data_IF_238863641180
#
_entry.id   IF_238863641180
#
_cell.length_a   1.000
_cell.length_b   1.000
_cell.length_c   1.000
_cell.angle_alpha   90.00
_cell.angle_beta   90.00
_cell.angle_gamma   90.00
#
_symmetry.space_group_name_H-M   'P 1'
#
loop_
_entity.id
_entity.type
_entity.pdbx_description
1 polymer ?
#
# COMPACT_ATOMS: atom_id res chain seq x y z
N UNK A 1 -7.64 -65.16 -12.00
CA UNK A 1 -7.86 -64.30 -13.33
C UNK A 1 -6.95 -62.65 -12.87
N UNK A 2 -5.94 -62.52 -13.67
CA UNK A 2 -5.50 -61.52 -13.78
C UNK A 2 -6.25 -60.18 -14.08
N UNK A 3 -6.45 -58.94 -13.12
CA UNK A 3 -7.17 -57.87 -13.77
C UNK A 3 -6.00 -57.31 -14.72
N UNK A 4 -6.78 -56.95 -16.04
CA UNK A 4 -5.88 -56.26 -16.75
C UNK A 4 -6.37 -55.16 -16.67
N UNK A 5 -5.46 -54.55 -15.97
CA UNK A 5 -5.55 -52.81 -15.88
C UNK A 5 -5.17 -52.14 -17.41
N UNK A 6 -5.92 -51.96 -18.37
CA UNK A 6 -5.44 -51.07 -19.28
C UNK A 6 -5.57 -49.64 -19.13
N UNK A 7 -4.39 -48.82 -19.26
CA UNK A 7 -3.98 -47.77 -19.31
C UNK A 7 -4.05 -47.21 -20.76
N UNK A 8 -5.01 -46.39 -20.84
CA UNK A 8 -5.56 -45.88 -22.38
C UNK A 8 -4.14 -45.02 -22.54
N UNK A 9 -3.46 -45.21 -23.55
CA UNK A 9 -2.34 -43.87 -24.03
C UNK A 9 -3.17 -43.47 -25.15
N UNK A 10 -2.89 -41.78 -24.86
CA UNK A 10 -3.30 -40.72 -26.09
C UNK A 10 -2.88 -41.02 -27.34
N UNK A 11 -2.91 -41.88 -28.44
CA UNK A 11 -2.59 -42.46 -29.32
C UNK A 11 -2.81 -41.14 -30.43
N UNK A 12 -3.96 -40.67 -30.27
CA UNK A 12 -4.62 -39.42 -31.18
C UNK A 12 -4.06 -38.07 -30.86
N UNK A 13 -3.00 -38.00 -29.74
CA UNK A 13 -2.36 -36.52 -29.47
C UNK A 13 -3.44 -35.52 -29.16
N UNK A 14 -4.92 -35.99 -28.36
CA UNK A 14 -5.42 -35.25 -27.99
C UNK A 14 -5.48 -34.30 -27.37
N UNK A 15 -5.45 -32.50 -27.50
CA UNK A 15 -5.06 -31.73 -26.44
C UNK A 15 -6.22 -31.34 -25.82
N UNK A 16 -6.16 -31.99 -24.39
CA UNK A 16 -7.58 -31.22 -23.25
C UNK A 16 -7.12 -29.85 -22.86
N UNK A 17 -7.85 -29.06 -23.08
CA UNK A 17 -8.62 -27.76 -22.45
C UNK A 17 -8.83 -27.85 -21.51
N UNK A 18 -8.24 -27.09 -19.96
CA UNK A 18 -8.76 -27.42 -19.11
C UNK A 18 -8.24 -26.35 -18.27
N UNK A 19 -8.89 -25.60 -17.15
CA UNK A 19 -8.35 -24.79 -16.26
C UNK A 19 -8.33 -26.12 -15.15
N UNK A 20 -6.73 -25.57 -13.93
CA UNK A 20 -6.04 -25.97 -13.57
C UNK A 20 -6.23 -25.72 -11.90
N UNK A 21 -5.66 -24.64 -11.82
CA UNK A 21 -6.65 -23.98 -10.48
C UNK A 21 -6.82 -22.80 -11.05
N UNK A 22 -7.40 -22.06 -9.68
CA UNK A 22 -7.89 -20.53 -9.34
C UNK A 22 -7.48 -20.60 -8.14
N UNK A 23 -7.15 -19.23 -7.99
CA UNK A 23 -6.95 -18.31 -6.60
C UNK A 23 -6.60 -16.62 -6.93
N UNK A 24 -6.83 -16.21 -5.53
CA UNK A 24 -6.49 -15.13 -5.52
C UNK A 24 -4.88 -15.32 -4.95
N UNK A 25 -4.14 -13.55 -5.53
CA UNK A 25 -2.62 -13.70 -4.85
C UNK A 25 -2.30 -12.28 -5.05
N UNK A 26 -1.36 -12.56 -4.07
CA UNK A 26 -0.62 -10.88 -4.60
C UNK A 26 0.67 -10.95 -5.57
N UNK A 27 1.12 -10.09 -6.42
CA UNK A 27 2.07 -9.86 -7.31
C UNK A 27 3.08 -9.51 -6.37
N UNK A 28 4.30 -10.46 -6.49
CA UNK A 28 5.69 -10.37 -5.90
C UNK A 28 6.97 -10.66 -6.97
N UNK A 29 7.92 -9.32 -6.71
CA UNK A 29 9.07 -9.21 -7.15
C UNK A 29 10.01 -10.35 -6.88
N UNK A 30 10.74 -11.33 -7.27
CA UNK A 30 11.46 -12.44 -6.37
C UNK A 30 13.17 -12.36 -6.94
N UNK A 31 13.38 -11.07 -8.06
CA UNK A 31 14.43 -11.25 -8.69
C UNK A 31 14.16 -10.46 -9.60
N UNK A 32 16.00 -9.56 -10.32
CA UNK A 32 16.17 -8.96 -11.51
C UNK A 32 16.70 -10.24 -12.54
N UNK A 33 16.47 -10.01 -13.56
CA UNK A 33 17.15 -10.59 -14.70
C UNK A 33 17.79 -9.73 -15.60
N UNK A 34 19.16 -9.56 -16.04
CA UNK A 34 19.49 -9.13 -17.09
C UNK A 34 18.78 -8.91 -18.41
N UNK A 35 18.97 -8.01 -19.79
CA UNK A 35 17.90 -8.09 -20.62
C UNK A 35 19.07 -8.80 -21.72
N UNK A 36 20.19 -8.25 -21.88
CA UNK A 36 20.98 -8.51 -22.71
C UNK A 36 21.49 -7.09 -23.19
N UNK A 37 20.57 -5.98 -23.47
CA UNK A 37 20.27 -4.78 -23.73
C UNK A 37 20.99 -3.88 -22.36
N UNK A 38 21.72 -2.99 -23.12
CA UNK A 38 22.35 -2.03 -22.48
C UNK A 38 21.75 -0.68 -22.35
N UNK A 39 22.08 0.25 -21.42
CA UNK A 39 22.18 2.24 -21.64
C UNK A 39 23.31 2.32 -21.62
N UNK A 40 23.56 3.50 -22.81
CA UNK A 40 25.10 4.16 -22.40
C UNK A 40 24.99 5.45 -21.59
N UNK A 41 25.76 5.70 -20.42
CA UNK A 41 25.92 6.74 -19.88
C UNK A 41 27.87 7.36 -20.49
N UNK A 42 27.47 8.59 -20.64
CA UNK A 42 28.86 9.42 -20.94
C UNK A 42 29.08 10.73 -19.71
N UNK A 43 30.35 10.06 -19.22
CA UNK A 43 31.05 10.61 -17.74
C UNK A 43 30.98 12.56 -18.24
N UNK A 44 30.55 13.33 -17.48
CA UNK A 44 30.45 14.69 -17.63
C UNK A 44 31.94 15.18 -16.97
N UNK A 45 32.52 14.60 -16.38
CA UNK A 45 33.56 15.12 -15.48
C UNK A 45 34.61 13.76 -15.15
N UNK A 46 36.01 14.85 -14.09
CA UNK A 46 36.54 13.47 -13.63
C UNK A 46 35.86 12.73 -12.45
N UNK A 47 35.90 11.55 -12.25
CA UNK A 47 35.41 10.89 -11.72
C UNK A 47 36.61 9.44 -11.16
N UNK A 48 36.93 9.24 -9.60
CA UNK A 48 38.04 8.21 -9.21
C UNK A 48 36.78 6.63 -8.90
N UNK A 49 37.43 5.79 -9.70
CA UNK A 49 36.90 4.26 -8.98
C UNK A 49 37.54 3.67 -8.99
N UNK A 50 38.95 3.82 -8.31
CA UNK A 50 40.44 2.97 -7.85
C UNK A 50 39.79 2.22 -6.83
N UNK A 51 38.46 2.49 -5.63
CA UNK A 51 38.53 1.77 -4.66
C UNK A 51 37.23 1.40 -4.88
N UNK A 52 36.77 0.25 -3.86
CA UNK A 52 35.15 -0.55 -4.42
C UNK A 52 34.01 0.74 -3.60
N UNK A 53 34.59 1.68 -2.37
CA UNK A 53 33.83 2.56 -1.46
C UNK A 53 33.80 3.57 -2.60
N UNK A 54 34.27 4.15 -3.34
CA UNK A 54 34.70 5.26 -4.70
C UNK A 54 33.85 4.77 -5.60
N UNK A 55 33.91 3.30 -6.50
CA UNK A 55 33.00 2.62 -7.68
C UNK A 55 31.25 2.69 -6.61
N UNK A 56 31.22 2.58 -6.04
CA UNK A 56 29.69 2.40 -5.24
C UNK A 56 29.19 3.61 -5.44
N UNK A 57 30.19 5.01 -4.69
CA UNK A 57 29.55 5.62 -4.63
C UNK A 57 29.06 6.70 -5.79
N UNK A 58 30.15 6.55 -7.00
CA UNK A 58 30.22 6.87 -8.07
C UNK A 58 29.07 6.29 -8.77
N UNK A 59 28.44 5.10 -9.05
CA UNK A 59 27.79 3.97 -9.27
C UNK A 59 25.94 4.60 -9.00
N UNK A 60 26.18 5.07 -8.01
CA UNK A 60 25.30 5.45 -7.02
C UNK A 60 24.80 7.08 -7.62
N UNK A 61 25.27 7.64 -8.01
CA UNK A 61 25.48 8.54 -8.63
C UNK A 61 25.22 8.73 -9.81
N UNK A 62 25.44 7.35 -10.87
CA UNK A 62 25.14 7.28 -12.30
C UNK A 62 23.48 6.83 -12.30
N UNK A 63 23.21 5.92 -11.30
CA UNK A 63 22.16 5.43 -11.27
C UNK A 63 20.93 6.73 -11.00
N UNK A 64 20.91 7.27 -9.89
CA UNK A 64 20.57 8.61 -9.74
C UNK A 64 20.16 9.75 -11.01
N UNK A 65 21.10 9.67 -11.62
CA UNK A 65 20.86 10.72 -13.04
C UNK A 65 20.49 9.76 -13.79
N UNK A 66 20.66 8.69 -14.28
CA UNK A 66 19.40 8.37 -15.59
C UNK A 66 18.63 7.61 -14.97
N UNK A 67 17.93 7.17 -13.51
CA UNK A 67 16.44 6.92 -13.18
C UNK A 67 15.65 7.20 -13.87
N UNK A 68 15.30 8.37 -14.17
CA UNK A 68 13.94 9.16 -14.87
C UNK A 68 14.08 8.92 -16.31
N UNK A 69 15.00 8.52 -17.05
CA UNK A 69 15.58 8.44 -18.35
C UNK A 69 14.59 6.74 -18.51
N UNK A 70 15.40 5.66 -17.74
CA UNK A 70 14.78 4.58 -17.71
C UNK A 70 13.53 4.60 -17.29
N UNK A 71 12.70 5.11 -16.63
CA UNK A 71 11.51 4.81 -15.69
C UNK A 71 10.41 5.24 -17.59
N UNK A 72 10.91 6.61 -17.96
CA UNK A 72 10.31 6.72 -19.29
C UNK A 72 10.24 5.71 -20.60
N UNK A 73 11.40 4.90 -20.24
CA UNK A 73 11.53 4.39 -21.61
C UNK A 73 10.75 2.60 -21.22
N UNK A 74 10.73 2.47 -19.40
CA UNK A 74 9.92 1.23 -19.30
C UNK A 74 11.11 0.33 -19.09
N UNK A 75 12.36 0.59 -18.94
CA UNK A 75 13.51 -0.46 -18.74
C UNK A 75 14.63 0.20 -16.89
N UNK A 76 15.15 -0.56 -16.66
CA UNK A 76 15.37 -0.87 -14.94
C UNK A 76 16.99 -1.23 -15.14
N UNK A 77 17.53 -0.66 -14.21
CA UNK A 77 18.65 -1.01 -13.88
C UNK A 77 19.45 -1.57 -12.05
N UNK A 78 20.20 -1.52 -11.79
CA UNK A 78 20.95 -1.66 -10.42
C UNK A 78 22.27 -1.03 -10.02
N UNK A 79 22.32 -0.18 -9.11
CA UNK A 79 23.49 0.28 -8.77
C UNK A 79 24.55 -1.36 -8.94
N UNK A 80 24.43 -2.24 -8.19
CA UNK A 80 25.61 -3.44 -8.18
C UNK A 80 26.11 -3.39 -9.66
N UNK A 81 24.86 -3.40 -10.75
CA UNK A 81 25.33 -3.78 -11.93
C UNK A 81 25.95 -2.84 -12.81
N UNK A 82 25.71 -1.15 -12.12
CA UNK A 82 26.62 -0.22 -12.49
C UNK A 82 28.15 -0.01 -11.78
N UNK A 83 28.18 -0.96 -11.20
CA UNK A 83 29.92 -1.04 -10.18
C UNK A 83 30.07 -2.12 -11.34
N UNK A 84 29.63 -3.05 -11.55
CA UNK A 84 30.30 -4.28 -12.56
C UNK A 84 30.79 -3.87 -13.56
N UNK A 85 30.40 -2.32 -14.25
CA UNK A 85 31.09 -2.33 -15.74
C UNK A 85 31.75 -1.09 -15.31
N UNK A 86 32.31 -0.46 -14.41
CA UNK A 86 33.10 0.84 -13.53
C UNK A 86 34.60 -0.64 -13.74
N UNK A 87 35.00 -0.72 -14.56
CA UNK A 87 36.46 -1.76 -14.78
C UNK A 87 37.34 -0.68 -14.74
N UNK A 88 38.03 0.55 -14.93
CA UNK A 88 38.81 1.33 -14.93
C UNK A 88 38.78 2.05 -13.57
N UNK A 89 40.18 2.87 -13.12
CA UNK A 89 40.81 3.42 -11.85
C UNK A 89 39.82 4.54 -11.57
N UNK A 90 39.71 5.26 -12.92
CA UNK A 90 39.37 6.34 -13.05
C UNK A 90 38.60 6.97 -14.55
N UNK A 91 37.49 7.51 -14.45
CA UNK A 91 36.89 7.59 -16.00
C UNK A 91 36.85 9.32 -16.14
N UNK A 92 36.88 10.17 -17.42
CA UNK A 92 37.24 11.44 -17.46
C UNK A 92 35.86 11.92 -18.51
N UNK A 93 35.89 13.34 -18.28
CA UNK A 93 34.94 13.88 -19.46
C UNK A 93 34.78 13.06 -20.79
N UNK A 94 33.94 12.31 -21.41
CA UNK A 94 33.63 12.42 -22.79
C UNK A 94 33.96 10.86 -22.70
N UNK A 95 34.25 9.78 -21.87
CA UNK A 95 34.38 8.41 -21.30
C UNK A 95 32.90 7.68 -21.49
N UNK A 96 33.02 6.93 -21.67
CA UNK A 96 31.46 6.05 -21.79
C UNK A 96 31.36 4.49 -21.15
N UNK A 97 30.40 4.24 -20.42
CA UNK A 97 30.32 2.77 -19.93
C UNK A 97 28.96 2.28 -20.31
N UNK A 98 28.59 1.20 -21.17
CA UNK A 98 27.54 0.62 -21.35
C UNK A 98 26.89 0.20 -19.96
N UNK A 99 25.42 0.08 -19.73
CA UNK A 99 25.19 -0.19 -18.06
C UNK A 99 23.74 -0.99 -18.38
N UNK A 100 24.27 -2.52 -18.10
CA UNK A 100 22.87 -3.56 -18.84
C UNK A 100 22.02 -3.21 -17.47
N UNK A 101 20.96 -3.47 -18.55
CA UNK A 101 19.28 -3.27 -18.13
C UNK A 101 18.95 -4.88 -17.77
N UNK A 102 18.26 -4.39 -16.98
CA UNK A 102 17.63 -5.84 -16.59
C UNK A 102 15.90 -5.60 -16.33
N UNK A 103 15.14 -6.64 -16.49
CA UNK A 103 13.82 -7.03 -16.18
C UNK A 103 13.49 -7.73 -14.87
N UNK A 104 12.40 -7.18 -13.97
CA UNK A 104 12.10 -7.93 -12.89
C UNK A 104 11.46 -8.99 -13.07
N UNK A 105 12.16 -10.24 -12.11
CA UNK A 105 11.14 -11.34 -12.05
C UNK A 105 10.13 -11.88 -11.19
N UNK A 106 8.98 -12.34 -12.05
CA UNK A 106 7.49 -11.70 -10.79
C UNK A 106 7.28 -13.36 -10.68
N UNK A 107 5.80 -13.31 -9.53
CA UNK A 107 5.71 -14.56 -8.78
C UNK A 107 4.32 -13.93 -8.26
N UNK A 108 3.57 -14.93 -9.00
CA UNK A 108 1.84 -15.14 -8.10
C UNK A 108 1.98 -15.49 -7.40
N UNK A 109 2.32 -15.04 -5.74
CA UNK A 109 1.70 -16.27 -4.44
C UNK A 109 0.06 -16.10 -4.06
N UNK A 110 -0.19 -16.81 -3.53
CA UNK A 110 -1.63 -17.67 -3.21
C UNK A 110 -1.99 -16.38 -1.81
N UNK A 111 -3.02 -15.96 -1.79
CA UNK A 111 -3.18 -15.23 -0.49
C UNK A 111 -4.21 -16.13 0.27
N UNK A 112 -4.66 -16.93 1.09
CA UNK A 112 -5.21 -17.12 1.92
C UNK A 112 -6.73 -16.16 2.28
N UNK A 113 -6.39 -15.07 2.26
CA UNK A 113 -6.80 -13.68 3.06
C UNK A 113 -6.61 -12.53 2.43
N UNK A 114 -7.32 -11.22 2.21
CA UNK A 114 -7.49 -9.96 2.33
C UNK A 114 -8.24 -9.27 3.03
N UNK A 115 -8.24 -7.60 3.12
CA UNK A 115 -9.12 -6.62 3.50
C UNK A 115 -9.98 -6.36 2.25
N UNK A 116 -11.03 -5.80 2.73
CA UNK A 116 -11.96 -5.27 1.91
C UNK A 116 -11.08 -3.47 1.05
N UNK A 117 -11.21 -3.44 0.42
CA UNK A 117 -10.55 -2.40 -0.66
C UNK A 117 -9.09 -2.96 -1.02
N UNK A 118 -8.77 -4.12 -1.01
CA UNK A 118 -6.96 -4.14 -1.18
C UNK A 118 -7.28 -4.85 -2.33
N UNK A 119 -5.63 -4.32 -3.39
CA UNK A 119 -5.88 -4.97 -4.93
C UNK A 119 -5.59 -6.42 -4.82
N UNK A 120 -5.61 -7.33 -5.20
CA UNK A 120 -5.31 -8.51 -5.32
C UNK A 120 -5.24 -9.01 -6.47
N UNK A 121 -4.98 -10.20 -7.09
CA UNK A 121 -4.75 -10.88 -8.32
C UNK A 121 -5.68 -11.54 -8.85
N UNK A 122 -6.81 -12.26 -9.97
CA UNK A 122 -6.93 -13.08 -9.59
C UNK A 122 -6.53 -14.07 -10.71
N UNK A 123 -6.15 -15.42 -10.38
CA UNK A 123 -5.36 -16.08 -10.69
C UNK A 123 -5.49 -17.44 -11.54
N UNK A 124 -6.08 -17.71 -12.65
CA UNK A 124 -6.23 -18.89 -13.36
C UNK A 124 -4.84 -19.71 -14.11
N UNK A 125 -4.51 -21.28 -13.63
CA UNK A 125 -3.90 -21.69 -14.52
C UNK A 125 -4.25 -22.82 -15.24
N UNK A 126 -4.30 -22.51 -16.64
CA UNK A 126 -4.60 -23.09 -17.62
C UNK A 126 -3.54 -24.30 -18.46
N UNK A 127 -4.33 -25.04 -18.96
CA UNK A 127 -3.73 -26.18 -20.23
C UNK A 127 -4.06 -25.49 -21.19
N UNK A 128 -3.51 -25.45 -22.53
CA UNK A 128 -4.17 -25.44 -23.94
C UNK A 128 -5.16 -24.60 -24.06
N UNK A 129 -4.81 -23.76 -23.42
CA UNK A 129 -6.40 -22.60 -23.14
C UNK A 129 -5.92 -21.08 -23.86
N UNK A 130 -4.32 -21.00 -24.42
CA UNK A 130 -4.18 -19.45 -24.56
C UNK A 130 -5.25 -18.72 -25.37
N UNK A 131 -5.05 -17.51 -25.42
CA UNK A 131 -6.52 -16.63 -26.16
C UNK A 131 -7.47 -17.32 -25.60
N UNK A 132 -7.68 -17.91 -24.67
CA UNK A 132 -9.29 -18.20 -24.61
C UNK A 132 -10.01 -16.94 -23.69
N UNK A 133 -11.02 -16.26 -23.79
CA UNK A 133 -11.63 -15.33 -23.02
C UNK A 133 -12.25 -16.35 -21.81
N UNK A 134 -11.84 -15.90 -20.61
CA UNK A 134 -12.67 -16.55 -19.19
C UNK A 134 -13.51 -15.40 -18.33
N UNK A 135 -14.45 -15.86 -18.15
CA UNK A 135 -15.21 -14.88 -16.66
C UNK A 135 -14.90 -15.84 -15.50
N UNK A 136 -14.97 -14.68 -14.44
CA UNK A 136 -14.41 -15.01 -13.32
C UNK A 136 -15.48 -13.94 -12.13
N UNK A 137 -15.74 -14.90 -11.00
CA UNK A 137 -16.51 -14.55 -10.01
C UNK A 137 -16.20 -15.01 -8.44
N UNK A 138 -16.00 -13.63 -7.78
CA UNK A 138 -16.27 -14.06 -6.52
C UNK A 138 -17.37 -14.25 -5.52
N UNK A 139 -17.91 -15.42 -5.26
CA UNK A 139 -19.03 -15.35 -4.18
C UNK A 139 -18.99 -15.88 -2.80
N UNK A 140 -20.33 -15.28 -2.49
CA UNK A 140 -20.28 -15.23 -0.97
C UNK A 140 -20.43 -16.84 -0.52
N UNK A 141 -19.54 -17.62 0.82
CA UNK A 141 -19.22 -18.88 0.79
C UNK A 141 -20.12 -18.77 1.61
N UNK A 142 -20.07 -19.84 2.50
CA UNK A 142 -21.17 -20.85 3.74
C UNK A 142 -22.29 -19.60 4.32
N UNK A 143 -22.52 -18.75 4.36
CA UNK A 143 -23.94 -17.95 4.75
C UNK A 143 -24.15 -16.66 4.22
N UNK A 144 -25.18 -16.17 4.03
CA UNK A 144 -25.28 -14.15 4.14
C UNK A 144 -24.38 -13.80 4.88
N UNK A 145 -24.08 -12.77 4.05
CA UNK A 145 -22.70 -11.86 4.72
C UNK A 145 -22.59 -10.09 3.64
N UNK A 146 -22.21 -10.37 2.46
CA UNK A 146 -21.94 -9.17 1.85
C UNK A 146 -23.49 -9.33 0.93
N UNK A 147 -23.55 -10.47 0.49
CA UNK A 147 -24.36 -10.99 -0.76
C UNK A 147 -24.98 -11.87 0.62
N UNK A 148 -26.32 -12.40 -0.85
CA UNK A 148 -26.79 -14.18 -0.36
C UNK A 148 -25.27 -14.69 -0.50
N UNK A 149 -25.58 -15.96 0.12
CA UNK A 149 -25.10 -17.37 -0.51
C UNK A 149 -25.01 -17.78 -1.53
N UNK A 150 -23.66 -18.03 -2.43
CA UNK A 150 -23.88 -18.52 -3.42
C UNK A 150 -23.89 -17.01 -4.56
N UNK A 151 -24.19 -16.06 -4.43
CA UNK A 151 -23.81 -14.73 -5.26
C UNK A 151 -22.52 -14.36 -5.40
N UNK A 152 -22.67 -13.39 -6.87
CA UNK A 152 -21.64 -12.76 -6.56
C UNK A 152 -21.30 -11.44 -6.03
N UNK A 153 -20.15 -10.94 -5.30
CA UNK A 153 -19.97 -10.00 -4.77
C UNK A 153 -19.70 -8.88 -5.80
N UNK A 154 -20.08 -7.66 -5.40
CA UNK A 154 -19.41 -6.39 -6.59
C UNK A 154 -18.35 -5.82 -6.33
N UNK A 155 -16.84 -5.72 -6.70
CA UNK A 155 -15.76 -5.99 -7.03
C UNK A 155 -15.14 -4.78 -8.05
N UNK A 156 -14.41 -4.23 -8.18
CA UNK A 156 -13.68 -3.17 -9.34
C UNK A 156 -12.58 -4.17 -10.08
N UNK A 157 -12.83 -4.00 -11.57
CA UNK A 157 -11.77 -4.09 -12.44
C UNK A 157 -11.45 -2.78 -13.06
N UNK A 158 -10.34 -2.06 -13.12
CA UNK A 158 -9.15 -1.47 -14.12
C UNK A 158 -10.29 0.09 -13.25
N UNK A 159 -10.61 0.36 -12.18
CA UNK A 159 -11.67 1.41 -11.90
C UNK A 159 -13.22 0.95 -12.01
N UNK A 160 -13.66 0.50 -12.30
CA UNK A 160 -14.91 -0.03 -12.76
C UNK A 160 -15.75 -0.72 -12.18
N UNK A 161 -17.26 -0.59 -11.68
CA UNK A 161 -17.78 -1.31 -10.88
C UNK A 161 -17.86 -3.29 -11.44
N UNK A 162 -17.91 -4.68 -11.24
CA UNK A 162 -18.26 -5.62 -11.74
C UNK A 162 -18.08 -6.49 -10.71
N UNK A 163 -19.34 -7.48 -10.89
CA UNK A 163 -19.25 -8.81 -10.35
C UNK A 163 -18.87 -9.80 -11.14
N UNK A 164 -18.48 -9.83 -13.09
CA UNK A 164 -17.94 -10.60 -13.21
C UNK A 164 -16.34 -10.14 -13.91
N UNK A 165 -15.64 -10.56 -13.95
CA UNK A 165 -13.96 -10.12 -14.15
C UNK A 165 -13.99 -10.91 -15.63
N UNK A 166 -13.79 -9.94 -16.73
CA UNK A 166 -14.07 -10.96 -18.17
C UNK A 166 -12.32 -10.38 -18.86
N UNK A 167 -11.07 -11.50 -19.02
CA UNK A 167 -10.32 -11.50 -19.19
C UNK A 167 -9.75 -13.01 -20.20
N UNK A 168 -8.58 -12.73 -20.84
CA UNK A 168 -8.26 -13.85 -21.44
C UNK A 168 -6.98 -14.40 -21.11
N UNK A 169 -7.03 -16.21 -21.18
CA UNK A 169 -5.65 -16.85 -20.82
C UNK A 169 -4.52 -16.07 -22.17
N UNK A 170 -3.21 -16.03 -21.37
CA UNK A 170 -2.37 -15.04 -21.90
C UNK A 170 -1.75 -13.94 -22.00
N UNK A 171 -3.16 -13.11 -21.52
CA UNK A 171 -3.77 -11.64 -21.50
C UNK A 171 -2.14 -11.01 -21.20
N UNK A 172 -1.66 -11.37 -19.87
CA UNK A 172 -0.99 -11.02 -18.91
C UNK A 172 0.52 -11.11 -19.51
N UNK A 173 0.90 -12.01 -20.37
CA UNK A 173 1.91 -12.59 -21.12
C UNK A 173 1.85 -11.19 -22.10
N UNK A 174 1.27 -11.19 -22.78
CA UNK A 174 1.09 -10.23 -23.44
C UNK A 174 1.78 -8.46 -23.35
N UNK A 175 0.94 -8.13 -22.32
CA UNK A 175 0.82 -6.84 -21.66
C UNK A 175 2.43 -6.64 -20.99
N UNK A 176 3.07 -7.84 -20.44
CA UNK A 176 4.17 -7.79 -19.43
C UNK A 176 5.35 -8.31 -20.34
N UNK A 177 5.31 -8.34 -21.49
CA UNK A 177 6.36 -9.61 -22.52
C UNK A 177 7.99 -8.63 -22.68
N UNK A 178 7.48 -7.20 -22.25
CA UNK A 178 8.51 -6.39 -22.36
C UNK A 178 9.13 -5.28 -21.30
N UNK A 179 8.26 -6.46 -20.15
CA UNK A 179 8.45 -5.19 -18.50
C UNK A 179 8.58 -6.50 -17.38
N UNK A 180 8.91 -7.56 -17.79
CA UNK A 180 9.01 -8.43 -16.90
C UNK A 180 9.62 -9.94 -17.51
N UNK A 181 11.07 -10.54 -17.01
CA UNK A 181 11.48 -11.03 -17.45
C UNK A 181 11.17 -12.57 -17.49
N UNK A 182 10.00 -12.77 -16.82
CA UNK A 182 9.48 -14.30 -17.16
C UNK A 182 8.12 -14.18 -17.74
N UNK A 183 7.92 -13.47 -18.15
CA UNK A 183 6.40 -13.60 -19.08
C UNK A 183 5.73 -14.37 -19.53
N UNK A 184 6.42 -15.31 -19.98
CA UNK A 184 6.33 -16.33 -20.83
C UNK A 184 5.72 -18.37 -19.88
N UNK A 185 6.55 -17.46 -18.75
CA UNK A 185 5.84 -18.54 -17.49
C UNK A 185 4.38 -18.52 -17.31
N UNK A 186 3.72 -17.23 -18.00
CA UNK A 186 2.54 -17.03 -17.59
C UNK A 186 1.47 -17.48 -18.40
N UNK A 187 2.12 -17.61 -19.85
CA UNK A 187 1.23 -18.12 -21.13
C UNK A 187 0.44 -18.59 -21.30
N UNK A 188 0.25 -19.64 -20.16
CA UNK A 188 -1.02 -20.36 -19.93
C UNK A 188 -1.84 -19.86 -18.79
N UNK A 189 -2.06 -18.99 -18.58
CA UNK A 189 -2.72 -18.16 -17.24
C UNK A 189 -3.66 -17.02 -18.10
N UNK A 190 -4.64 -16.77 -16.94
CA UNK A 190 -5.73 -16.09 -16.98
C UNK A 190 -5.26 -14.95 -16.05
N UNK A 191 -4.79 -14.13 -15.96
CA UNK A 191 -4.60 -12.85 -14.46
C UNK A 191 -4.76 -11.58 -14.43
N UNK A 192 -5.47 -11.09 -13.43
CA UNK A 192 -6.52 -9.84 -13.64
C UNK A 192 -6.52 -9.01 -12.46
N UNK A 193 -6.12 -7.99 -12.30
CA UNK A 193 -6.06 -7.22 -11.07
C UNK A 193 -7.32 -6.71 -11.06
N UNK A 194 -7.66 -6.77 -9.63
CA UNK A 194 -9.18 -6.49 -8.93
C UNK A 194 -9.12 -5.91 -7.55
N UNK A 195 -9.94 -4.60 -7.23
CA UNK A 195 -10.07 -4.49 -5.84
C UNK A 195 -11.07 -4.85 -5.21
N UNK A 196 -11.13 -5.28 -4.16
CA UNK A 196 -11.67 -6.35 -3.35
C UNK A 196 -13.06 -5.17 -2.52
N UNK A 197 -13.75 -4.63 -3.16
CA UNK A 197 -14.57 -3.47 -2.75
C UNK A 197 -15.50 -3.01 -3.98
N UNK A 198 -17.00 -2.40 -3.52
CA UNK A 198 -17.62 -2.06 -4.76
C UNK A 198 -17.07 -0.32 -4.94
N UNK A 199 -17.18 0.20 -6.12
CA UNK A 199 -16.85 1.59 -6.23
C UNK A 199 -17.65 2.46 -5.64
N UNK A 200 -19.04 2.95 -5.38
CA UNK A 200 -19.64 3.38 -4.54
C UNK A 200 -19.66 3.04 -2.61
N UNK A 201 -19.09 5.01 -2.13
CA UNK A 201 -18.64 4.81 -0.97
C UNK A 201 -19.88 4.02 -0.02
N UNK A 202 -21.19 4.60 -0.56
CA UNK A 202 -22.39 4.08 -0.12
C UNK A 202 -22.42 2.13 0.39
N UNK A 203 -22.03 1.72 -1.02
CA UNK A 203 -22.00 0.30 -1.01
C UNK A 203 -20.69 -0.30 0.25
N UNK A 204 -19.48 0.15 0.02
CA UNK A 204 -18.40 -0.07 0.37
C UNK A 204 -18.51 0.19 1.79
N UNK A 205 -19.75 0.88 2.72
CA UNK A 205 -19.94 0.94 3.79
C UNK A 205 -20.97 -0.31 3.84
N UNK A 206 -22.03 -0.77 3.46
CA UNK A 206 -22.83 -1.45 3.71
C UNK A 206 -21.85 -3.38 3.52
N UNK A 207 -20.73 -3.16 3.00
CA UNK A 207 -19.73 -4.22 3.22
C UNK A 207 -18.83 -4.04 3.65
N UNK A 208 -18.76 -3.06 4.87
CA UNK A 208 -18.00 -2.38 5.75
C UNK A 208 -18.61 -3.35 7.61
N UNK A 209 -19.97 -2.53 7.34
CA UNK A 209 -21.00 -2.77 8.22
C UNK A 209 -21.48 -4.71 8.02
N UNK A 210 -21.49 -5.36 7.12
CA UNK A 210 -21.35 -6.76 7.56
C UNK A 210 -20.67 -6.95 7.99
N UNK A 211 -19.47 -6.95 7.55
CA UNK A 211 -18.51 -7.87 7.89
C UNK A 211 -18.19 -7.35 9.57
N UNK A 212 -18.22 -6.10 9.93
CA UNK A 212 -18.23 -5.90 11.24
C UNK A 212 -19.37 -6.15 12.26
N UNK A 213 -20.54 -6.78 11.99
CA UNK A 213 -21.80 -7.30 12.65
C UNK A 213 -20.81 -9.19 12.90
N UNK A 214 -20.02 -9.47 12.06
CA UNK A 214 -19.70 -10.98 11.90
C UNK A 214 -18.82 -11.26 13.61
N UNK A 215 -18.90 -12.21 13.92
CA UNK A 215 -17.65 -12.09 15.43
C UNK A 215 -16.70 -11.80 15.10
N UNK A 216 -15.78 -12.63 14.08
CA UNK A 216 -14.58 -12.60 13.78
C UNK A 216 -14.05 -11.02 12.69
N UNK A 217 -15.35 -10.15 12.13
CA UNK A 217 -15.00 -9.09 11.50
C UNK A 217 -14.62 -10.23 10.32
N UNK A 218 -14.88 -11.23 9.25
CA UNK A 218 -14.66 -11.45 8.11
C UNK A 218 -15.59 -12.22 7.57
N UNK A 219 -15.71 -12.86 6.31
CA UNK A 219 -16.72 -13.29 5.69
C UNK A 219 -16.02 -14.48 4.60
N UNK A 220 -15.99 -15.40 4.10
CA UNK A 220 -15.68 -16.72 3.25
C UNK A 220 -16.13 -16.23 2.04
N UNK A 221 -15.28 -16.34 1.12
CA UNK A 221 -15.86 -15.96 -0.56
C UNK A 221 -15.18 -17.60 -1.30
N UNK A 222 -15.35 -17.80 -2.85
CA UNK A 222 -14.96 -18.83 -3.49
C UNK A 222 -14.89 -18.33 -4.77
N UNK A 223 -14.23 -18.70 -5.58
CA UNK A 223 -14.15 -18.28 -6.69
C UNK A 223 -14.57 -18.91 -7.51
N UNK A 224 -15.14 -18.90 -8.76
CA UNK A 224 -15.80 -19.34 -9.65
C UNK A 224 -15.06 -18.77 -11.46
N UNK A 225 -14.83 -19.99 -12.28
CA UNK A 225 -14.16 -19.57 -13.62
C UNK A 225 -14.93 -20.87 -14.28
N UNK A 226 -15.52 -19.51 -15.07
CA UNK A 226 -16.43 -19.99 -16.73
C UNK A 226 -15.59 -19.64 -17.58
N UNK A 227 -14.97 -20.96 -18.81
CA UNK A 227 -13.92 -20.71 -19.25
C UNK A 227 -14.71 -21.60 -20.56
N UNK A 228 -15.98 -21.34 -20.66
CA UNK A 228 -16.87 -21.90 -21.98
C UNK A 228 -16.45 -21.24 -23.02
N UNK A 229 -16.30 -22.09 -24.65
CA UNK A 229 -15.64 -21.57 -25.55
C UNK A 229 -16.88 -20.47 -26.12
N UNK A 230 -16.62 -19.00 -26.35
CA UNK A 230 -17.65 -18.26 -27.34
C UNK A 230 -17.81 -18.86 -28.50
N UNK A 231 -19.72 -19.06 -28.31
CA UNK A 231 -20.59 -19.49 -29.41
C UNK A 231 -20.35 -21.03 -29.80
N UNK A 232 -19.72 -22.11 -28.73
CA UNK A 232 -19.89 -23.65 -28.99
C UNK A 232 -21.17 -24.26 -28.57
N UNK A 233 -21.54 -24.58 -29.38
CA UNK A 233 -22.55 -26.09 -29.30
C UNK A 233 -21.12 -27.26 -28.84
N UNK A 234 -21.25 -27.95 -28.34
CA UNK A 234 -20.67 -29.15 -27.88
C UNK A 234 -20.06 -30.29 -29.42
N UNK A 235 -20.66 -29.71 -30.57
CA UNK A 235 -20.62 -30.47 -31.69
C UNK A 235 -19.95 -30.11 -32.79
N UNK A 236 -19.20 -28.63 -32.17
CA UNK A 236 -18.29 -29.12 -33.70
C UNK A 236 -16.92 -28.94 -33.20
N UNK A 237 -16.45 -30.00 -34.05
CA UNK A 237 -14.67 -30.60 -33.96
C UNK A 237 -14.16 -29.34 -35.03
N UNK A 238 -13.22 -28.70 -34.70
CA UNK A 238 -12.12 -28.48 -35.74
C UNK A 238 -10.92 -29.41 -36.16
N UNK A 239 -11.22 -29.63 -37.65
CA UNK A 239 -10.57 -30.53 -38.19
C UNK A 239 -8.92 -30.79 -38.75
N UNK A 240 -8.36 -29.58 -37.90
CA UNK A 240 -7.05 -29.39 -37.58
C UNK A 240 -5.84 -30.00 -36.78
N UNK A 241 -7.02 -29.47 -35.23
CA UNK A 241 -6.44 -30.11 -33.86
C UNK A 241 -7.69 -30.74 -33.37
N UNK A 242 -7.65 -31.86 -32.70
CA UNK A 242 -8.63 -32.89 -31.94
C UNK A 242 -7.99 -32.14 -30.40
N UNK A 243 -9.95 -31.37 -30.11
CA UNK A 243 -9.86 -30.62 -28.52
C UNK A 243 -10.74 -31.65 -28.20
N UNK A 244 -10.68 -31.53 -26.80
CA UNK A 244 -12.41 -32.08 -25.88
C UNK A 244 -12.91 -30.63 -25.55
N UNK A 245 -13.66 -30.93 -25.72
CA UNK A 245 -15.18 -29.32 -26.31
C UNK A 245 -15.96 -29.60 -24.97
N UNK A 246 -15.54 -30.51 -24.13
CA UNK A 246 -16.78 -30.01 -22.99
C UNK A 246 -16.49 -28.98 -22.00
N UNK A 247 -18.05 -28.44 -21.55
CA UNK A 247 -17.81 -27.22 -21.01
C UNK A 247 -16.47 -27.29 -19.87
N UNK A 248 -15.85 -26.34 -19.67
CA UNK A 248 -14.31 -26.52 -18.45
C UNK A 248 -14.92 -25.59 -17.48
N UNK A 249 -16.89 -25.76 -16.72
CA UNK A 249 -16.20 -25.02 -15.76
C UNK A 249 -15.92 -25.27 -14.35
N UNK A 250 -15.08 -24.61 -13.83
CA UNK A 250 -14.40 -24.82 -12.47
C UNK A 250 -15.12 -23.75 -11.12
N UNK A 251 -15.40 -24.95 -10.66
CA UNK A 251 -16.18 -24.46 -8.99
C UNK A 251 -14.73 -24.45 -8.11
N UNK A 252 -14.42 -23.36 -7.48
CA UNK A 252 -13.25 -23.31 -6.44
C UNK A 252 -14.27 -23.77 -4.58
N UNK A 253 -14.90 -24.48 -5.04
CA UNK A 253 -15.91 -24.85 -3.38
C UNK A 253 -15.98 -25.64 -2.45
N UNK A 254 -16.40 -25.61 -1.56
CA UNK A 254 -16.24 -26.51 -0.40
C UNK A 254 -14.83 -26.79 0.01
N UNK A 255 -13.96 -26.45 1.08
CA UNK A 255 -12.59 -26.69 1.06
C UNK A 255 -11.28 -25.58 0.82
N UNK A 256 -12.07 -24.62 0.15
CA UNK A 256 -10.89 -23.53 -0.60
C UNK A 256 -11.43 -22.32 -0.48
N UNK A 257 -11.56 -21.97 0.19
CA UNK A 257 -12.34 -20.56 0.89
C UNK A 257 -11.00 -19.71 0.82
N UNK A 258 -11.28 -18.12 0.43
CA UNK A 258 -10.88 -16.91 0.75
C UNK A 258 -11.59 -16.18 1.80
N UNK A 259 -10.80 -15.83 2.93
CA UNK A 259 -11.51 -15.00 3.87
C UNK A 259 -11.06 -13.03 3.63
N UNK A 260 -12.18 -12.29 3.08
CA UNK A 260 -12.51 -11.20 3.13
C UNK A 260 -12.71 -10.41 4.74
N UNK A 261 -11.75 -10.02 4.78
CA UNK A 261 -11.46 -9.23 6.66
C UNK A 261 -12.47 -7.76 6.25
N UNK A 262 -13.44 -6.90 7.22
CA UNK A 262 -13.02 -5.61 6.74
C UNK A 262 -11.50 -5.17 7.22
N UNK A 263 -11.53 -3.76 6.20
CA UNK A 263 -10.01 -3.39 6.25
C UNK A 263 -10.23 -2.42 7.76
N UNK A 264 -9.19 -2.59 8.07
CA UNK A 264 -8.69 -1.94 9.90
C UNK A 264 -8.67 -0.11 9.54
N UNK A 265 -10.34 0.47 8.89
CA UNK A 265 -9.97 1.66 9.18
C UNK A 265 -11.36 1.45 9.84
N UNK A 266 -10.94 2.33 11.59
CA UNK A 266 -11.61 2.53 12.69
C UNK A 266 -12.25 3.74 12.38
N UNK A 267 -13.48 3.73 12.15
CA UNK A 267 -14.35 5.31 12.49
C UNK A 267 -14.92 6.03 13.07
N UNK A 268 -14.44 6.97 13.49
CA UNK A 268 -14.17 7.91 14.36
C UNK A 268 -15.13 8.69 15.12
N UNK A 269 -16.73 8.54 15.55
CA UNK A 269 -17.44 9.61 16.07
C UNK A 269 -17.11 10.80 16.56
N UNK A 270 -17.01 11.67 16.04
CA UNK A 270 -17.16 13.07 16.72
C UNK A 270 -18.23 14.03 16.62
N UNK A 271 -18.60 14.19 17.83
CA UNK A 271 -20.02 14.62 18.61
C UNK A 271 -20.00 16.12 18.82
N UNK A 272 -21.45 16.90 18.12
CA UNK A 272 -21.31 18.04 18.37
C UNK A 272 -21.27 18.66 20.17
N UNK A 273 -21.46 17.60 20.92
CA UNK A 273 -21.64 17.36 22.29
C UNK A 273 -19.73 17.54 23.06
N UNK A 274 -18.87 17.25 22.42
CA UNK A 274 -17.80 17.20 22.34
C UNK A 274 -17.57 15.57 23.12
N UNK A 275 -18.47 14.26 22.75
CA UNK A 275 -18.38 13.29 23.03
C UNK A 275 -17.71 12.41 21.60
N UNK A 276 -17.01 11.29 21.95
CA UNK A 276 -15.98 10.89 21.36
C UNK A 276 -16.15 9.59 21.39
N UNK A 277 -16.41 8.57 20.06
CA UNK A 277 -15.92 7.13 20.54
C UNK A 277 -14.99 6.69 21.14
N UNK A 278 -15.29 5.61 21.80
CA UNK A 278 -13.67 5.10 22.90
C UNK A 278 -13.13 3.76 21.59
N UNK A 279 -11.78 4.24 21.04
CA UNK A 279 -10.99 3.21 19.81
C UNK A 279 -10.08 2.89 20.37
N UNK A 280 -9.67 1.30 20.34
CA UNK A 280 -8.55 0.40 21.03
C UNK A 280 -7.52 0.70 19.46
N UNK A 281 -6.86 1.10 19.64
CA UNK A 281 -5.55 1.31 18.74
C UNK A 281 -4.72 0.56 18.38
N UNK A 282 -4.54 -0.27 19.10
CA UNK A 282 -3.70 -1.98 19.44
C UNK A 282 -3.01 -2.59 18.00
N UNK A 283 -4.13 -2.60 17.15
CA UNK A 283 -3.86 -3.22 15.73
C UNK A 283 -4.83 -2.01 14.90
N UNK A 284 -4.88 -0.93 15.02
CA UNK A 284 -5.63 0.08 13.87
C UNK A 284 -4.65 0.45 12.91
N UNK A 285 -4.87 0.66 11.63
CA UNK A 285 -3.59 0.89 10.40
C UNK A 285 -4.51 1.84 10.17
N UNK A 286 -5.59 2.23 10.27
CA UNK A 286 -6.02 3.18 9.60
C UNK A 286 -7.45 3.95 10.04
N UNK A 287 -7.80 5.29 10.17
CA UNK A 287 -9.14 5.89 11.00
C UNK A 287 -9.18 6.82 9.93
N UNK A 288 -10.39 7.18 10.04
CA UNK A 288 -11.70 8.05 9.34
C UNK A 288 -12.77 8.90 10.61
N UNK A 289 -12.87 10.22 10.18
CA UNK A 289 -13.42 10.89 11.60
C UNK A 289 -15.21 10.88 10.43
N UNK A 290 -15.94 10.88 11.40
CA UNK A 290 -17.54 11.12 11.63
C UNK A 290 -17.98 12.22 12.23
N UNK A 291 -18.42 13.57 11.37
CA UNK A 291 -19.05 14.30 12.68
C UNK A 291 -20.58 14.51 12.99
N UNK A 292 -20.95 14.17 13.84
CA UNK A 292 -22.45 13.66 13.92
C UNK A 292 -22.83 15.82 14.67
N UNK A 293 -23.38 16.50 13.95
CA UNK A 293 -23.84 17.72 14.26
C UNK A 293 -25.08 17.75 15.52
N UNK A 294 -25.76 18.53 15.73
CA UNK A 294 -27.30 18.71 16.69
C UNK A 294 -27.81 18.22 16.46
N UNK A 295 -28.21 18.15 15.59
CA UNK A 295 -29.74 17.31 14.97
C UNK A 295 -29.38 15.51 14.54
N UNK A 296 -28.06 15.25 15.11
CA UNK A 296 -27.91 13.82 14.81
C UNK A 296 -27.71 13.52 13.59
N UNK A 297 -27.23 14.18 12.83
CA UNK A 297 -27.31 14.23 11.10
C UNK A 297 -25.28 13.36 11.22
N UNK A 298 -25.09 12.59 10.32
CA UNK A 298 -23.60 12.70 9.93
C UNK A 298 -23.44 12.47 9.17
N UNK A 299 -21.97 13.44 9.40
CA UNK A 299 -20.72 13.95 8.29
C UNK A 299 -19.77 13.69 8.24
N UNK A 300 -19.33 12.97 7.05
CA UNK A 300 -18.38 12.64 7.07
C UNK A 300 -17.39 12.86 6.46
N UNK A 301 -16.20 13.30 7.01
CA UNK A 301 -14.82 13.65 6.86
C UNK A 301 -14.04 12.82 6.22
N UNK A 302 -13.90 13.00 4.76
CA UNK A 302 -13.68 12.14 3.46
C UNK A 302 -12.04 11.67 3.50
N UNK A 303 -11.37 12.04 4.68
CA UNK A 303 -10.28 11.85 4.39
C UNK A 303 -9.37 10.71 5.47
N UNK A 304 -8.87 9.68 5.12
CA UNK A 304 -8.25 8.60 5.59
C UNK A 304 -7.29 8.73 6.22
N UNK A 305 -6.63 8.60 7.37
CA UNK A 305 -5.36 8.11 7.89
C UNK A 305 -4.61 7.23 8.08
N UNK A 306 -3.59 7.19 7.73
CA UNK A 306 -2.61 6.06 8.49
C UNK A 306 -1.96 6.45 9.84
N UNK A 307 -1.86 5.02 10.68
CA UNK A 307 -2.22 4.97 12.10
C UNK A 307 -0.30 4.15 11.79
N UNK A 308 0.25 5.08 12.60
CA UNK A 308 1.74 4.59 12.89
C UNK A 308 1.52 4.32 14.44
N UNK A 309 2.37 3.29 15.17
CA UNK A 309 2.99 2.89 16.44
C UNK A 309 4.30 3.07 16.37
N UNK A 310 4.56 4.46 17.41
CA UNK A 310 5.92 4.78 17.87
C UNK A 310 5.67 4.54 19.59
N UNK A 311 7.25 4.49 20.00
CA UNK A 311 7.44 4.43 21.36
C UNK A 311 7.08 5.95 21.99
N UNK A 312 6.35 5.38 22.65
CA UNK A 312 5.67 6.26 23.80
C UNK A 312 6.84 6.59 24.92
N UNK A 313 6.50 8.03 25.19
CA UNK A 313 7.78 8.98 25.72
C UNK A 313 7.08 9.69 26.98
N UNK A 314 7.88 9.54 28.29
CA UNK A 314 7.61 10.75 29.13
C UNK A 314 8.03 11.97 28.74
N UNK A 315 7.64 12.93 29.82
CA UNK A 315 7.62 14.36 29.17
C UNK A 315 9.38 14.72 28.90
N UNK A 316 9.44 15.04 28.34
CA UNK A 316 10.64 15.28 28.13
C UNK A 316 11.65 16.39 29.44
N UNK A 317 12.83 16.11 29.65
CA UNK A 317 13.94 16.75 30.66
C UNK A 317 14.56 17.60 29.91
N UNK A 318 14.95 18.80 30.19
CA UNK A 318 16.16 19.79 29.68
C UNK A 318 17.87 19.38 30.35
N UNK A 319 18.60 18.77 29.93
CA UNK A 319 20.55 18.79 30.29
C UNK A 319 20.88 19.35 29.71
N UNK A 320 22.32 19.84 30.71
CA UNK A 320 23.09 20.74 30.15
C UNK A 320 24.23 20.29 29.11
N UNK A 321 23.89 18.93 29.33
CA UNK A 321 25.30 17.98 28.56
C UNK A 321 24.46 16.94 27.62
N UNK A 322 24.78 16.28 26.55
CA UNK A 322 24.46 15.16 25.93
C UNK A 322 25.15 13.58 26.56
N UNK A 323 24.25 13.27 27.40
CA UNK A 323 25.04 11.82 27.68
C UNK A 323 26.30 10.93 26.77
N UNK A 324 27.36 10.20 27.28
CA UNK A 324 27.41 9.32 26.68
C UNK A 324 26.87 8.10 26.69
N UNK A 325 27.38 6.97 25.62
CA UNK A 325 26.77 5.67 25.54
C UNK A 325 25.17 5.58 24.80
N UNK A 326 25.36 6.43 23.62
CA UNK A 326 24.44 6.74 22.75
C UNK A 326 24.56 5.34 21.53
N UNK A 327 23.31 4.58 20.99
CA UNK A 327 23.84 3.53 19.87
C UNK A 327 24.09 3.98 18.89
N UNK A 328 23.36 5.55 18.74
CA UNK A 328 23.23 6.05 16.79
C UNK A 328 23.41 7.22 17.47
N UNK A 329 23.81 8.26 16.79
CA UNK A 329 23.66 9.38 15.92
C UNK A 329 22.70 9.85 14.75
N UNK A 330 22.22 10.62 14.54
CA UNK A 330 21.34 10.99 13.25
C UNK A 330 21.30 12.79 13.37
N UNK A 331 21.05 13.17 11.68
CA UNK A 331 20.91 14.66 11.78
C UNK A 331 19.17 14.31 11.49
N UNK A 332 18.37 14.96 12.25
CA UNK A 332 16.86 15.11 11.54
C UNK A 332 16.94 16.53 11.08
N UNK A 333 15.03 17.00 10.82
CA UNK A 333 14.64 18.31 10.43
C UNK A 333 14.98 19.25 10.99
N UNK A 334 15.32 20.84 10.66
CA UNK A 334 15.79 21.47 10.86
C UNK A 334 17.55 21.46 11.25
N UNK A 335 17.76 20.56 10.72
CA UNK A 335 19.55 20.49 11.28
C UNK A 335 19.39 19.71 12.85
N UNK A 336 18.63 19.02 13.70
CA UNK A 336 19.06 19.00 15.10
C UNK A 336 19.61 17.87 14.79
N UNK A 337 20.64 17.55 16.21
CA UNK A 337 21.04 15.96 16.28
C UNK A 337 20.36 15.20 17.31
N UNK A 338 19.79 14.08 16.70
CA UNK A 338 19.23 13.13 17.51
C UNK A 338 20.23 11.86 18.34
N UNK A 339 20.36 11.87 19.09
CA UNK A 339 21.16 10.40 20.15
C UNK A 339 20.49 9.82 20.82
N UNK A 340 20.38 8.21 19.89
CA UNK A 340 19.64 7.29 20.11
C UNK A 340 19.92 5.94 21.63
N UNK A 341 19.05 5.67 22.86
CA UNK A 341 19.74 4.80 23.41
C UNK A 341 18.75 3.54 23.94
N UNK A 342 18.95 2.97 24.76
CA UNK A 342 17.88 1.84 24.55
C UNK A 342 16.94 2.44 24.95
N UNK A 343 16.78 3.22 26.48
CA UNK A 343 15.81 3.57 27.12
C UNK A 343 15.11 4.75 26.51
N UNK A 344 16.31 5.61 26.08
CA UNK A 344 15.80 7.18 25.48
C UNK A 344 16.15 7.40 24.69
N UNK A 345 15.93 8.84 24.21
CA UNK A 345 16.05 9.60 23.17
C UNK A 345 16.86 11.13 23.76
N UNK A 346 17.77 11.61 23.09
CA UNK A 346 18.62 12.98 23.25
C UNK A 346 18.23 13.78 22.34
N UNK A 347 17.92 14.92 22.04
CA UNK A 347 17.63 16.00 20.84
C UNK A 347 18.23 17.24 21.50
N UNK A 348 18.81 17.66 20.51
CA UNK A 348 20.14 18.86 20.69
C UNK A 348 19.57 19.77 19.51
N UNK A 349 19.17 20.69 19.60
CA UNK A 349 19.08 22.14 19.43
C UNK A 349 20.33 22.77 18.11
N UNK A 350 20.64 22.79 17.02
CA UNK A 350 21.82 23.31 16.04
C UNK A 350 21.49 24.57 15.81
N UNK A 351 20.97 25.16 15.66
CA UNK A 351 20.44 26.73 14.79
C UNK A 351 19.37 27.00 15.67
N UNK A 352 19.31 28.56 14.93
CA UNK A 352 18.31 29.66 15.75
C UNK A 352 17.92 29.73 17.31
N UNK A 353 16.99 29.75 17.78
CA UNK A 353 16.78 29.96 19.29
C UNK A 353 16.62 28.55 19.67
N UNK A 354 16.94 27.55 19.04
CA UNK A 354 17.41 26.35 19.74
C UNK A 354 18.46 25.99 19.87
N UNK A 355 19.27 26.63 19.45
CA UNK A 355 21.30 26.36 19.36
C UNK A 355 21.19 26.36 20.81
N UNK A 356 22.16 25.37 21.49
CA UNK A 356 22.35 24.67 22.37
C UNK A 356 21.20 24.05 23.56
N UNK A 357 19.98 23.98 23.18
CA UNK A 357 19.07 23.37 24.39
C UNK A 357 19.71 22.14 23.85
N UNK A 358 18.86 21.05 24.86
CA UNK A 358 19.15 19.73 24.64
C UNK A 358 17.59 18.98 25.86
N UNK A 359 16.97 18.50 24.84
CA UNK A 359 15.73 17.51 25.57
C UNK A 359 16.28 15.56 25.80
N UNK A 360 15.53 15.56 27.10
CA UNK A 360 15.91 13.87 26.95
C UNK A 360 14.55 13.32 26.99
N UNK A 361 13.96 12.56 26.84
CA UNK A 361 12.84 11.73 26.44
C UNK A 361 12.85 10.32 26.88
N UNK A 362 12.25 10.06 27.91
CA UNK A 362 12.67 8.40 28.31
C UNK A 362 11.17 7.60 28.03
N UNK A 363 12.02 6.74 27.24
CA UNK A 363 10.55 5.22 26.85
C UNK A 363 9.96 5.21 27.98
N UNK A 364 8.73 4.72 27.98
CA UNK A 364 7.39 4.10 29.06
C UNK A 364 7.67 2.66 28.89
N UNK A 365 8.21 1.81 27.76
CA UNK A 365 7.93 0.58 27.25
C UNK A 365 6.63 0.24 26.78
N UNK A 366 5.83 1.29 26.53
CA UNK A 366 4.26 1.21 25.59
C UNK A 366 4.60 2.13 24.19
N UNK A 367 3.52 1.27 23.71
CA UNK A 367 3.38 2.43 22.08
C UNK A 367 2.49 3.36 22.28
N UNK A 368 2.01 4.19 20.97
CA UNK A 368 1.51 5.12 20.94
C UNK A 368 1.02 5.39 19.59
N UNK A 369 -0.53 5.38 19.29
CA UNK A 369 -0.32 5.59 18.10
C UNK A 369 -0.70 7.07 17.39
N UNK A 370 0.28 7.57 16.27
CA UNK A 370 0.14 8.75 15.87
C UNK A 370 -0.14 8.92 14.20
N UNK A 371 -1.50 9.90 13.84
CA UNK A 371 -1.70 10.27 12.56
C UNK A 371 -1.03 11.54 12.14
N UNK A 372 -1.00 11.40 10.82
CA UNK A 372 0.20 12.58 10.49
C UNK A 372 -1.01 13.54 9.26
N UNK A 373 -1.37 14.88 10.42
CA UNK A 373 -2.59 15.75 9.37
C UNK A 373 -1.71 16.59 8.46
N UNK A 374 -2.54 17.15 7.36
CA UNK A 374 -2.40 18.79 6.99
C UNK A 374 -3.33 19.61 6.91
N UNK A 375 -3.41 20.61 6.10
CA UNK A 375 -4.53 21.94 6.22
C UNK A 375 -6.07 20.92 5.79
N UNK A 376 -6.94 21.66 6.52
CA UNK A 376 -8.27 21.42 5.69
C UNK A 376 -9.17 22.15 5.52
N UNK A 377 -10.06 22.12 4.72
CA UNK A 377 -11.66 22.54 4.59
C UNK A 377 -12.41 21.79 3.97
N UNK A 378 -13.35 21.55 5.41
CA UNK A 378 -14.75 20.90 4.82
C UNK A 378 -15.96 21.49 5.12
N UNK A 379 -15.75 23.17 4.60
CA UNK A 379 -16.54 24.02 4.35
C UNK A 379 -17.73 23.73 3.51
N UNK A 380 -16.96 23.45 2.33
CA UNK A 380 -17.85 22.57 1.01
C UNK A 380 -18.85 22.34 1.11
N UNK A 381 -19.07 21.14 2.38
CA UNK A 381 -19.48 19.60 2.92
C UNK A 381 -20.79 20.29 3.65
N UNK A 382 -20.77 21.63 3.97
CA UNK A 382 -21.95 22.31 4.95
C UNK A 382 -21.23 22.00 6.01
N UNK A 383 -19.97 21.85 6.30
CA UNK A 383 -19.47 21.44 7.86
C UNK A 383 -18.73 22.59 8.09
N UNK A 384 -18.82 22.85 9.50
CA UNK A 384 -17.95 24.63 9.86
C UNK A 384 -16.65 24.12 9.93
N UNK A 385 -15.59 23.00 9.63
CA UNK A 385 -14.63 22.89 9.94
C UNK A 385 -13.12 23.40 8.98
N UNK A 386 -12.62 23.99 9.26
CA UNK A 386 -11.41 24.61 8.15
C UNK A 386 -10.23 24.97 9.35
N UNK A 387 -9.19 24.30 9.42
CA UNK A 387 -8.03 24.76 9.28
C UNK A 387 -6.96 24.63 8.76
N UNK A 388 -5.59 25.44 8.74
CA UNK A 388 -4.46 25.39 8.83
C UNK A 388 -3.51 24.79 9.54
N UNK A 389 -2.78 24.03 8.90
CA UNK A 389 -1.25 23.29 9.49
C UNK A 389 -0.06 24.32 9.11
N UNK A 390 0.90 24.89 9.72
CA UNK A 390 1.88 25.81 9.21
C UNK A 390 2.71 24.85 8.23
N UNK A 391 3.53 25.42 7.12
CA UNK A 391 3.62 24.92 5.90
C UNK A 391 5.07 24.11 6.18
N UNK A 392 5.64 24.73 7.24
CA UNK A 392 7.13 24.38 7.50
C UNK A 392 7.05 23.29 8.77
N UNK A 393 6.21 22.97 9.34
CA UNK A 393 5.76 22.25 10.89
C UNK A 393 6.79 21.06 10.54
N UNK A 394 7.80 20.86 11.21
CA UNK A 394 8.27 19.38 11.50
C UNK A 394 7.68 18.50 12.58
N UNK A 395 6.09 18.81 12.74
CA UNK A 395 5.33 18.60 14.22
C UNK A 395 3.98 17.97 13.48
N UNK A 396 3.94 17.24 12.30
CA UNK A 396 2.85 17.14 11.80
C UNK A 396 2.15 16.04 12.59
N UNK A 397 2.58 15.25 13.23
CA UNK A 397 2.02 14.30 13.82
C UNK A 397 1.01 14.23 14.69
N UNK A 398 -0.01 14.08 14.99
CA UNK A 398 -1.02 13.91 16.18
C UNK A 398 -1.51 12.35 16.49
N UNK A 399 -1.83 12.11 17.88
CA UNK A 399 -2.64 11.45 18.42
C UNK A 399 -4.00 11.54 17.98
N UNK A 400 -4.33 9.93 17.08
CA UNK A 400 -5.87 10.46 16.79
C UNK A 400 -6.74 10.89 17.45
N UNK A 401 -7.46 10.42 18.47
CA UNK A 401 -7.74 11.03 19.65
C UNK A 401 -7.90 12.61 19.71
N UNK A 402 -6.91 12.73 20.11
CA UNK A 402 -6.54 14.04 20.18
C UNK A 402 -6.74 15.35 18.53
N UNK A 403 -6.63 14.51 17.53
CA UNK A 403 -7.13 15.14 16.29
C UNK A 403 -9.14 15.23 16.47
N UNK A 404 -9.77 14.27 16.62
CA UNK A 404 -10.85 14.03 17.12
C UNK A 404 -11.38 15.45 18.12
N UNK A 405 -10.74 15.53 19.08
CA UNK A 405 -10.83 16.67 19.99
C UNK A 405 -10.51 18.03 18.68
N UNK A 406 -9.89 17.88 18.34
CA UNK A 406 -9.75 19.24 17.59
C UNK A 406 -10.68 19.24 16.67
N UNK A 407 -11.25 18.43 15.73
CA UNK A 407 -12.01 18.52 14.78
C UNK A 407 -13.47 18.87 15.54
N UNK A 408 -13.80 18.25 16.30
CA UNK A 408 -14.98 18.53 17.27
C UNK A 408 -15.28 20.20 17.99
N UNK A 409 -14.19 20.68 18.57
CA UNK A 409 -13.96 21.96 19.09
C UNK A 409 -14.22 23.02 17.49
N UNK A 410 -13.40 22.74 16.68
CA UNK A 410 -13.37 23.97 15.75
C UNK A 410 -15.00 23.86 15.00
N UNK A 411 -15.30 22.86 14.89
CA UNK A 411 -17.02 22.42 14.73
C UNK A 411 -17.85 23.46 15.81
N UNK A 412 -17.14 23.05 16.32
CA UNK A 412 -18.34 24.42 17.83
C UNK A 412 -18.21 25.53 17.74
N UNK A 413 -17.11 26.30 17.42
CA UNK A 413 -16.38 27.09 17.77
C UNK A 413 -16.94 27.95 16.11
N UNK A 414 -16.78 27.10 15.16
CA UNK A 414 -17.50 28.03 13.76
C UNK A 414 -16.08 28.78 12.99
N UNK A 415 -14.88 29.13 13.72
CA UNK A 415 -13.89 29.93 12.86
C UNK A 415 -13.17 29.37 11.85
N UNK A 416 -13.19 29.84 10.70
CA UNK A 416 -12.58 29.58 9.37
C UNK A 416 -11.07 30.33 9.53
N UNK A 417 -10.63 30.18 10.57
CA UNK A 417 -8.82 31.35 10.57
C UNK A 417 -8.06 30.40 11.36
N UNK A 418 -8.27 28.91 11.60
CA UNK A 418 -7.57 28.64 12.95
C UNK A 418 -6.07 27.58 12.37
N UNK A 419 -5.39 28.32 12.80
CA UNK A 419 -3.40 28.02 12.44
C UNK A 419 -3.00 27.13 13.47
N UNK A 420 -2.70 25.76 12.67
CA UNK A 420 -2.31 24.81 14.09
C UNK A 420 -0.57 24.72 13.24
N UNK A 421 0.13 24.74 14.53
CA UNK A 421 1.78 25.49 14.31
C UNK A 421 2.37 23.79 14.28
N UNK A 422 1.71 22.61 15.36
CA UNK A 422 2.17 21.52 15.60
C UNK A 422 2.14 20.98 16.22
N UNK A 423 1.94 19.35 16.70
CA UNK A 423 1.89 18.73 17.08
C UNK A 423 2.86 17.90 18.29
N UNK A 424 3.37 16.72 17.45
CA UNK A 424 4.92 16.18 17.36
C UNK A 424 5.21 15.66 15.97
N UNK A 425 6.40 14.91 16.59
CA UNK A 425 7.44 14.38 15.60
C UNK A 425 7.20 13.83 14.84
N UNK A 426 7.69 12.88 13.30
CA UNK A 426 7.46 11.45 13.43
C UNK A 426 7.66 10.26 13.83
N UNK A 427 9.52 10.54 15.19
CA UNK A 427 9.87 9.87 15.73
C UNK A 427 8.97 10.43 17.50
N UNK A 428 8.01 11.19 17.45
CA UNK A 428 7.23 10.70 18.98
C UNK A 428 7.67 12.14 19.45
N UNK A 429 8.53 12.95 19.52
CA UNK A 429 9.18 13.56 20.61
C UNK A 429 8.97 14.55 20.19
N UNK A 430 8.79 15.89 21.56
CA UNK A 430 8.35 16.89 21.63
C UNK A 430 9.19 18.60 21.32
N UNK A 431 10.73 18.24 20.52
CA UNK A 431 11.59 18.87 20.88
C UNK A 431 11.52 20.52 19.93
N UNK A 432 11.39 22.07 20.48
CA UNK A 432 12.12 21.66 21.45
C UNK A 432 11.68 22.05 22.97
N UNK A 433 10.33 21.17 22.70
CA UNK A 433 8.90 21.85 23.94
C UNK A 433 9.22 20.20 24.74
N UNK A 434 8.76 20.24 26.59
CA UNK A 434 8.90 18.91 26.98
C UNK A 434 7.72 18.09 26.98
N UNK A 435 6.45 18.73 26.49
CA UNK A 435 5.39 18.49 26.83
C UNK A 435 4.47 17.74 25.54
N UNK A 436 4.90 18.26 24.29
CA UNK A 436 4.26 17.61 22.86
C UNK A 436 5.12 16.23 22.42
N UNK A 437 5.57 15.40 23.27
CA UNK A 437 5.14 13.34 23.12
C UNK A 437 4.18 13.21 22.65
N UNK A 438 3.79 12.26 22.28
CA UNK A 438 2.67 11.15 22.25
C UNK A 438 1.74 12.03 21.70
N UNK A 439 1.67 12.99 20.52
CA UNK A 439 0.70 14.18 19.81
C UNK A 439 -0.20 14.25 20.56
N UNK A 440 -0.36 14.17 22.07
CA UNK A 440 -1.26 15.14 22.81
C UNK A 440 -1.46 15.93 22.94
N UNK A 441 -0.29 17.03 22.68
CA UNK A 441 -0.01 18.18 23.19
C UNK A 441 0.47 19.04 21.54
N UNK A 442 -0.61 20.36 21.33
CA UNK A 442 -0.23 20.93 20.45
C UNK A 442 -0.74 22.14 20.23
N UNK A 443 0.54 23.23 19.28
CA UNK A 443 0.65 24.35 19.63
C UNK A 443 -0.64 25.21 18.41
N UNK A 444 -1.39 26.54 19.03
CA UNK A 444 -2.36 26.97 17.80
C UNK A 444 -2.52 28.56 17.76
N UNK A 445 -1.91 29.33 16.85
CA UNK A 445 -1.64 30.97 16.71
C UNK A 445 -2.97 31.24 17.40
N UNK A 446 -2.85 32.53 18.21
CA UNK A 446 -3.65 33.39 18.37
C UNK A 446 -4.94 33.70 17.65
N UNK A 447 -6.12 33.08 18.04
CA UNK A 447 -7.06 34.09 16.83
C UNK A 447 -6.85 35.51 16.48
N UNK A 448 -7.32 36.06 15.77
CA UNK A 448 -7.26 37.45 15.48
C UNK A 448 -8.45 38.21 16.33
N UNK A 449 -8.59 39.21 17.05
CA UNK A 449 -9.86 39.53 17.47
C UNK A 449 -11.17 40.29 16.58
N UNK A 450 -9.94 40.47 15.15
CA UNK A 450 -11.20 40.95 14.08
C UNK A 450 -11.18 40.05 12.98
N UNK A 451 -11.19 38.84 13.48
CA UNK A 451 -11.66 37.18 12.53
C UNK A 451 -10.77 37.37 10.96
N UNK A 452 -9.92 38.81 10.65
CA UNK A 452 -9.18 38.39 9.48
C UNK A 452 -8.12 37.41 9.50
N UNK A 453 -8.14 37.12 8.26
CA UNK A 453 -6.95 35.67 8.47
C UNK A 453 -5.51 36.02 8.56
N UNK A 454 -5.51 34.99 9.40
CA UNK A 454 -3.81 35.03 10.40
C UNK A 454 -2.35 34.69 9.23
#
# INVERSE_FOLDING_TARGET
MATLTVKPSNTLKIKTQRVKKAYLAKKEIKGTEKTGETESYTFKGSNNTSTKARKEKIATIIYKNIKGGLQKKQQQTTVAHIVQVLKKDSYTKGDCIDIPLTLPKIEFTKLANANLGDEVYMVVETENMANKRIKLSLKQAEKDCLVAKDSSIVLQQDGKKTSVVETYVSRFTEQNKKNISNAEDFRNFAIDAVTLSPKEEKDQKKYREALNKTTDKKTKLFMVVDAEPVGASWKEVFYDEVFDLTPNQWYYGEKNWFELKSENVVEIGVYHTGYLDKVDYKEVKKVKYVYHDKEGKKHSLKDVYDVIQVEEYGYGKTLKSVPKGYTKEEVISNGRKKYTYADKIVVKGTKGGEKGKIRKYVKTGNKTPLIKIDSKNYTGQSIPIQFKLMSNSTRPYIHPNAFACVLGAIAGVGYKDITMIGFTSKDNHGFPSKTHVNGKHGDFRYLRKDKTRS
#
